data_IF_017564688896
#
_entry.id   IF_017564688896
#
_cell.length_a   1.000
_cell.length_b   1.000
_cell.length_c   1.000
_cell.angle_alpha   90.00
_cell.angle_beta   90.00
_cell.angle_gamma   90.00
#
_symmetry.space_group_name_H-M   'P 1'
#
loop_
_entity.id
_entity.type
_entity.pdbx_description
1 polymer ?
#
# COMPACT_ATOMS: atom_id res chain seq x y z
N UNK A 1 17.16 16.77 -27.83
CA UNK A 1 15.93 17.39 -27.74
C UNK A 1 16.03 18.59 -25.77
N UNK A 2 16.35 19.42 -25.71
CA UNK A 2 15.80 19.48 -24.86
C UNK A 2 14.56 19.19 -23.87
N UNK A 3 14.94 18.46 -23.03
CA UNK A 3 13.56 17.78 -22.24
C UNK A 3 13.27 19.07 -21.04
N UNK A 4 12.07 19.38 -20.92
CA UNK A 4 11.78 21.10 -20.23
C UNK A 4 11.06 20.24 -19.13
N UNK A 5 11.40 20.73 -17.77
CA UNK A 5 10.78 20.10 -16.75
C UNK A 5 10.56 21.29 -16.50
N UNK A 6 9.06 21.51 -15.31
CA UNK A 6 8.60 22.69 -15.00
C UNK A 6 7.93 22.48 -13.78
N UNK A 7 8.06 23.64 -13.09
CA UNK A 7 7.74 23.43 -11.56
C UNK A 7 6.38 24.50 -11.44
N UNK A 8 5.73 24.08 -10.32
CA UNK A 8 4.16 24.94 -10.30
C UNK A 8 3.89 25.01 -8.45
N UNK A 9 3.50 25.75 -8.56
CA UNK A 9 2.80 26.14 -6.61
C UNK A 9 1.50 25.52 -6.72
N UNK A 10 0.30 25.09 -7.74
CA UNK A 10 -0.92 24.08 -7.67
C UNK A 10 -0.54 23.19 -8.58
N UNK A 11 -1.07 21.96 -7.90
CA UNK A 11 -0.94 20.63 -8.45
C UNK A 11 -2.47 20.52 -9.64
N UNK A 12 -3.30 21.23 -9.49
CA UNK A 12 -4.17 21.46 -10.83
C UNK A 12 -3.50 22.14 -11.84
N UNK A 13 -2.61 23.12 -11.76
CA UNK A 13 -1.60 24.02 -13.12
C UNK A 13 -1.35 23.10 -13.20
N UNK A 14 0.19 21.95 -12.30
CA UNK A 14 0.54 21.00 -12.93
C UNK A 14 0.08 20.10 -13.75
N UNK A 15 -1.10 19.52 -13.54
CA UNK A 15 -1.73 18.52 -14.33
C UNK A 15 -2.73 18.62 -15.59
N UNK A 16 -2.65 20.28 -15.67
CA UNK A 16 -3.64 20.85 -16.50
C UNK A 16 -2.39 20.98 -17.82
N UNK A 17 -1.33 21.49 -17.32
CA UNK A 17 0.09 21.58 -18.30
C UNK A 17 0.47 20.23 -18.81
N UNK A 18 0.50 19.30 -17.99
CA UNK A 18 0.61 18.05 -18.21
C UNK A 18 0.35 17.17 -19.07
N UNK A 19 -1.20 17.47 -18.73
CA UNK A 19 -2.76 17.08 -20.24
C UNK A 19 -1.95 17.41 -21.38
N UNK A 20 -2.21 18.88 -21.29
CA UNK A 20 -2.24 19.48 -22.08
C UNK A 20 -0.92 19.39 -23.03
N UNK A 21 0.53 18.70 -22.79
CA UNK A 21 1.58 18.39 -23.44
C UNK A 21 1.16 17.25 -23.82
N UNK A 22 1.07 16.13 -23.25
CA UNK A 22 0.19 14.65 -23.59
C UNK A 22 -1.09 14.98 -24.93
N UNK A 23 -1.57 15.55 -24.83
CA UNK A 23 -2.40 15.58 -26.35
C UNK A 23 -1.80 16.12 -27.50
N UNK A 24 -0.94 17.37 -27.36
CA UNK A 24 -0.64 18.01 -28.13
C UNK A 24 0.94 17.32 -29.45
N UNK A 25 1.52 16.54 -28.04
CA UNK A 25 2.59 15.50 -28.59
C UNK A 25 2.01 14.50 -29.49
N UNK A 26 2.62 14.49 -30.59
CA UNK A 26 2.68 13.27 -31.64
C UNK A 26 4.35 12.38 -31.74
N UNK A 27 4.45 12.16 -29.76
CA UNK A 27 5.37 11.64 -29.87
C UNK A 27 4.94 10.87 -28.32
N UNK A 28 5.66 9.78 -28.65
CA UNK A 28 6.15 8.97 -27.28
C UNK A 28 6.95 9.89 -25.84
N UNK A 29 6.24 10.87 -25.71
CA UNK A 29 7.39 11.72 -24.38
C UNK A 29 6.25 11.26 -23.58
N UNK A 30 6.88 10.76 -22.49
CA UNK A 30 5.97 10.09 -21.70
C UNK A 30 6.43 11.11 -19.98
N UNK A 31 5.20 11.97 -19.53
CA UNK A 31 5.50 12.78 -18.47
C UNK A 31 4.90 12.47 -16.64
N UNK A 32 5.71 12.32 -15.95
CA UNK A 32 5.28 12.34 -14.93
C UNK A 32 5.22 13.86 -13.49
N UNK A 33 4.31 13.28 -12.71
CA UNK A 33 4.23 14.30 -11.92
C UNK A 33 4.87 14.20 -10.43
N UNK A 34 5.81 14.83 -10.13
CA UNK A 34 6.12 14.82 -8.17
C UNK A 34 5.72 16.19 -7.70
N UNK A 35 5.84 15.87 -6.42
CA UNK A 35 5.88 16.86 -5.49
C UNK A 35 6.85 16.59 -4.38
N UNK A 36 7.11 17.73 -3.88
CA UNK A 36 8.06 18.45 -3.20
C UNK A 36 7.88 19.68 -2.06
N UNK A 37 8.12 18.82 -0.92
CA UNK A 37 7.79 19.78 0.61
C UNK A 37 9.12 20.44 0.72
N UNK A 38 8.85 21.78 0.57
CA UNK A 38 9.53 22.65 0.22
C UNK A 38 9.75 23.79 1.71
N UNK A 39 8.76 23.37 2.49
CA UNK A 39 8.65 24.75 3.63
C UNK A 39 7.86 23.66 4.57
N UNK A 40 8.25 24.03 6.10
CA UNK A 40 7.27 23.52 6.64
C UNK A 40 5.76 24.20 6.96
N UNK A 41 5.13 23.29 7.50
CA UNK A 41 3.70 23.23 7.62
C UNK A 41 3.27 22.66 6.22
N UNK A 42 4.12 21.80 5.54
CA UNK A 42 3.64 20.68 4.50
C UNK A 42 3.30 21.02 3.28
N UNK A 43 3.32 22.33 2.65
CA UNK A 43 3.37 23.39 1.54
C UNK A 43 4.19 23.01 0.57
N UNK A 44 3.65 22.24 -0.35
CA UNK A 44 4.36 21.43 -1.75
C UNK A 44 3.81 22.26 -3.17
N UNK A 45 5.34 22.05 -3.77
CA UNK A 45 5.69 22.37 -4.92
C UNK A 45 5.49 21.00 -6.01
N UNK A 46 4.97 21.31 -7.08
CA UNK A 46 4.66 20.06 -8.41
C UNK A 46 5.82 20.12 -9.60
N UNK A 47 6.28 19.17 -10.06
CA UNK A 47 7.46 19.41 -11.36
C UNK A 47 6.82 18.32 -11.62
N UNK A 48 6.61 18.79 -13.68
CA UNK A 48 6.25 17.76 -14.71
C UNK A 48 7.53 17.64 -15.02
N UNK A 49 7.88 16.31 -15.33
CA UNK A 49 9.23 15.78 -15.94
C UNK A 49 9.20 14.89 -16.56
N UNK A 50 9.87 14.58 -17.32
CA UNK A 50 10.28 13.02 -18.25
C UNK A 50 10.93 12.73 -16.59
N UNK A 51 10.93 11.09 -16.97
CA UNK A 51 11.48 10.46 -15.87
C UNK A 51 13.00 10.70 -15.97
N UNK A 52 13.55 10.59 -16.77
CA UNK A 52 15.33 10.82 -17.22
C UNK A 52 16.03 11.90 -17.03
N UNK A 53 14.87 12.98 -16.29
CA UNK A 53 15.52 14.44 -16.27
C UNK A 53 15.11 14.69 -14.63
N UNK A 54 13.93 13.95 -14.41
CA UNK A 54 13.55 14.22 -13.49
C UNK A 54 14.78 13.06 -11.66
N UNK A 55 14.97 11.84 -12.59
CA UNK A 55 15.71 11.07 -11.82
C UNK A 55 17.26 12.11 -11.70
N UNK A 56 17.88 12.08 -13.12
CA UNK A 56 19.24 13.51 -13.09
C UNK A 56 18.49 14.38 -11.78
N UNK A 57 18.19 15.08 -11.61
CA UNK A 57 17.98 16.44 -11.11
C UNK A 57 17.84 15.27 -9.43
N UNK A 58 17.18 14.65 -9.23
CA UNK A 58 16.35 14.14 -7.77
C UNK A 58 17.73 13.85 -7.14
N UNK A 59 18.72 13.07 -7.90
CA UNK A 59 19.91 12.10 -7.47
C UNK A 59 20.67 13.50 -7.06
N UNK A 60 20.83 14.79 -7.61
CA UNK A 60 21.98 15.98 -7.23
C UNK A 60 21.55 16.32 -5.96
N UNK A 61 20.40 15.64 -5.41
CA UNK A 61 19.75 16.67 -4.25
C UNK A 61 20.42 15.85 -2.94
N UNK A 62 21.11 16.52 -1.76
CA UNK A 62 21.58 15.80 -0.71
C UNK A 62 20.35 15.28 0.06
N UNK A 63 20.87 13.76 0.45
CA UNK A 63 20.14 13.34 0.87
C UNK A 63 18.49 13.49 2.02
N UNK A 64 19.28 14.68 2.84
CA UNK A 64 18.53 15.50 4.16
C UNK A 64 17.67 16.76 3.04
N UNK A 65 17.45 16.62 1.82
CA UNK A 65 17.04 17.57 1.54
C UNK A 65 15.62 16.46 -0.05
N UNK A 66 15.40 15.61 0.11
CA UNK A 66 14.73 14.72 -0.76
C UNK A 66 13.50 13.94 0.19
N UNK A 67 12.55 15.57 0.04
CA UNK A 67 11.13 15.43 0.45
C UNK A 67 10.23 15.33 -0.47
N UNK A 68 10.60 14.07 -1.57
CA UNK A 68 9.89 13.98 -2.83
C UNK A 68 8.75 12.52 -2.90
N UNK A 69 7.80 13.04 -3.74
CA UNK A 69 6.46 12.02 -4.13
C UNK A 69 5.80 11.88 -5.50
N UNK A 70 6.10 10.78 -5.93
CA UNK A 70 5.33 11.10 -6.98
C UNK A 70 3.64 11.00 -6.64
N UNK A 71 3.27 11.41 -7.70
CA UNK A 71 1.88 11.63 -7.62
C UNK A 71 1.38 10.85 -8.87
N UNK A 72 0.65 9.45 -8.23
CA UNK A 72 -0.46 8.83 -8.96
C UNK A 72 -1.56 9.79 -9.41
N UNK A 73 -1.63 10.18 -10.45
CA UNK A 73 -2.45 10.70 -11.27
C UNK A 73 -3.46 10.25 -11.50
N UNK A 74 -4.84 10.72 -11.81
CA UNK A 74 -6.15 10.33 -11.32
C UNK A 74 -6.42 9.34 -13.07
N UNK A 75 -6.90 7.96 -12.80
CA UNK A 75 -7.50 7.57 -14.46
C UNK A 75 -6.12 7.37 -14.66
N UNK A 76 -4.88 7.12 -14.45
CA UNK A 76 -3.35 6.81 -15.29
C UNK A 76 -2.97 5.46 -14.35
N UNK A 77 -2.60 4.67 -15.43
CA UNK A 77 -2.38 2.91 -15.06
C UNK A 77 -1.36 3.44 -14.04
N UNK A 78 -1.41 2.36 -12.65
CA UNK A 78 -0.55 2.00 -11.69
C UNK A 78 -0.34 0.78 -11.61
N UNK A 79 0.84 0.53 -10.62
CA UNK A 79 1.22 -0.26 -10.01
C UNK A 79 0.63 -1.33 -9.22
N UNK A 80 0.17 -2.21 -9.44
CA UNK A 80 -0.27 -2.68 -7.70
C UNK A 80 1.20 -2.65 -6.43
N UNK A 81 0.27 -1.53 -5.64
CA UNK A 81 1.14 -1.10 -4.39
C UNK A 81 0.70 -1.00 -2.98
N UNK A 82 0.84 -1.45 -1.82
CA UNK A 82 0.63 -1.24 -0.71
C UNK A 82 1.72 -0.37 0.58
N UNK A 83 1.04 0.23 1.21
CA UNK A 83 1.72 1.03 2.02
C UNK A 83 1.05 0.21 3.86
N UNK A 84 2.09 -0.05 4.40
CA UNK A 84 1.61 -1.50 5.31
C UNK A 84 2.56 -0.42 6.72
N UNK A 85 1.75 -0.06 7.30
CA UNK A 85 2.30 0.70 8.93
C UNK A 85 1.72 0.10 9.85
N UNK A 86 2.14 0.32 10.97
CA UNK A 86 1.42 0.72 12.40
C UNK A 86 2.33 0.75 13.61
N UNK A 87 1.92 0.52 14.53
CA UNK A 87 2.34 1.56 15.64
C UNK A 87 3.00 0.35 16.33
N UNK A 88 4.30 1.01 16.80
CA UNK A 88 5.30 -0.42 16.99
C UNK A 88 5.15 -0.31 18.66
N UNK A 89 4.92 0.51 19.61
CA UNK A 89 3.99 0.65 21.10
C UNK A 89 2.98 -0.10 20.95
N UNK A 90 2.15 0.19 20.37
CA UNK A 90 0.96 -0.26 20.35
C UNK A 90 0.50 -1.92 20.28
N UNK A 91 1.69 -2.23 19.10
CA UNK A 91 1.54 -3.50 18.96
C UNK A 91 3.02 -4.11 19.15
N UNK A 92 3.63 -4.63 20.51
CA UNK A 92 4.92 -4.66 20.89
C UNK A 92 5.47 -6.10 20.43
N UNK A 93 4.05 -6.87 20.26
CA UNK A 93 4.63 -8.27 20.40
C UNK A 93 4.79 -9.00 18.24
N UNK A 94 4.26 -7.96 17.54
CA UNK A 94 4.44 -8.25 15.85
C UNK A 94 5.41 -7.82 15.47
N UNK A 95 6.14 -9.16 14.71
CA UNK A 95 7.68 -9.17 14.20
C UNK A 95 7.26 -8.44 12.53
N UNK A 96 7.40 -7.34 12.42
CA UNK A 96 7.16 -5.96 11.08
C UNK A 96 7.60 -7.47 10.20
N UNK A 97 9.18 -7.12 10.10
CA UNK A 97 9.79 -8.14 8.87
C UNK A 97 9.15 -9.17 8.19
N UNK A 98 8.94 -10.50 9.36
CA UNK A 98 8.02 -11.86 9.03
C UNK A 98 6.41 -11.45 8.49
N UNK A 99 5.46 -10.42 9.57
CA UNK A 99 4.35 -9.91 8.99
C UNK A 99 4.04 -9.52 7.16
N UNK A 100 5.69 -8.51 7.01
CA UNK A 100 5.78 -7.82 5.46
C UNK A 100 5.46 -9.33 5.16
N UNK A 101 6.77 -10.47 4.91
CA UNK A 101 6.80 -11.24 4.24
C UNK A 101 5.18 -12.39 4.49
N UNK A 102 4.93 -12.81 5.07
CA UNK A 102 3.43 -13.46 5.20
C UNK A 102 2.22 -12.70 4.56
N UNK A 103 2.46 -11.39 4.38
CA UNK A 103 1.40 -10.40 4.09
C UNK A 103 1.51 -10.68 2.36
N UNK A 104 3.14 -10.48 1.85
CA UNK A 104 3.72 -10.61 0.82
C UNK A 104 2.67 -11.99 0.03
N UNK A 105 3.28 -12.93 0.96
CA UNK A 105 2.90 -14.26 0.30
C UNK A 105 1.14 -14.91 0.35
N UNK A 106 0.71 -14.29 0.88
CA UNK A 106 -0.85 -14.61 1.11
C UNK A 106 -0.88 -13.74 -0.51
N UNK A 107 -1.09 -12.56 -0.85
CA UNK A 107 -1.31 -11.43 -1.44
C UNK A 107 -0.93 -12.09 -3.12
N UNK A 108 0.40 -13.36 -3.19
CA UNK A 108 1.13 -14.16 -4.39
C UNK A 108 -0.42 -15.22 -4.46
N UNK A 109 -0.34 -15.88 -3.11
CA UNK A 109 -1.05 -16.58 -3.37
C UNK A 109 -2.64 -16.44 -3.76
N UNK A 110 -3.12 -15.84 -3.39
CA UNK A 110 -4.01 -15.00 -3.65
C UNK A 110 -4.14 -15.11 -4.96
N UNK A 111 -3.43 -14.40 -5.86
CA UNK A 111 -2.78 -13.70 -7.14
C UNK A 111 -3.12 -15.52 -7.95
N UNK A 112 -2.07 -16.12 -7.94
CA UNK A 112 -1.65 -17.29 -8.22
C UNK A 112 -2.81 -18.04 -8.40
N UNK A 113 -4.24 -18.21 -7.27
CA UNK A 113 -5.56 -19.16 -7.77
C UNK A 113 -6.35 -18.26 -8.41
N UNK A 114 -6.31 -17.24 -8.60
CA UNK A 114 -7.31 -16.41 -9.77
C UNK A 114 -6.79 -16.74 -11.72
N UNK A 115 -5.92 -16.82 -11.70
CA UNK A 115 -4.67 -17.53 -12.89
C UNK A 115 -3.56 -17.53 -12.67
N UNK A 116 -3.41 -18.34 -13.59
CA UNK A 116 -1.64 -19.27 -13.88
C UNK A 116 -1.08 -18.18 -14.24
N UNK A 117 -1.09 -17.32 -14.94
CA UNK A 117 -0.73 -15.72 -15.78
C UNK A 117 -0.44 -15.02 -14.34
N UNK A 118 -0.50 -14.74 -13.55
CA UNK A 118 -0.49 -14.49 -12.23
C UNK A 118 0.62 -14.70 -11.16
N UNK A 119 1.31 -15.80 -11.54
CA UNK A 119 2.65 -16.74 -10.86
C UNK A 119 3.50 -15.90 -10.67
N UNK A 120 3.31 -15.12 -9.71
CA UNK A 120 4.74 -14.00 -9.03
C UNK A 120 5.40 -15.08 -7.66
N UNK A 121 6.32 -14.10 -7.59
CA UNK A 121 7.11 -15.09 -6.48
C UNK A 121 7.38 -13.63 -5.46
N UNK A 122 7.83 -14.10 -4.63
CA UNK A 122 8.25 -12.66 -3.62
C UNK A 122 9.46 -11.42 -4.37
N UNK A 123 10.13 -12.46 -5.20
CA UNK A 123 11.66 -11.67 -6.25
C UNK A 123 10.71 -10.71 -7.18
N UNK A 124 9.04 -11.21 -7.22
CA UNK A 124 9.02 -9.35 -8.13
C UNK A 124 8.05 -8.54 -7.30
N UNK A 125 8.76 -8.68 -6.15
CA UNK A 125 7.69 -7.46 -5.44
C UNK A 125 9.31 -6.91 -4.37
N UNK A 126 9.07 -5.15 -4.78
CA UNK A 126 9.84 -4.30 -4.54
C UNK A 126 9.50 -3.91 -2.85
N UNK A 127 10.11 -4.41 -2.17
CA UNK A 127 10.23 -4.24 -0.66
C UNK A 127 11.07 -2.61 0.07
N UNK A 128 10.40 -1.53 0.15
CA UNK A 128 11.26 -0.28 0.91
C UNK A 128 10.29 -0.25 2.47
N UNK A 129 11.76 0.20 3.40
CA UNK A 129 11.79 0.67 4.56
C UNK A 129 12.24 2.09 4.86
N UNK A 130 10.80 2.74 6.06
CA UNK A 130 11.08 3.58 6.66
C UNK A 130 10.40 2.93 7.59
N UNK A 131 10.91 2.30 8.54
CA UNK A 131 10.79 2.08 10.31
C UNK A 131 11.44 2.93 10.57
N UNK A 132 11.03 3.63 12.12
CA UNK A 132 11.50 4.26 13.11
C UNK A 132 11.22 3.23 14.24
N UNK A 133 11.68 3.69 14.99
CA UNK A 133 11.44 3.26 16.62
C UNK A 133 10.30 3.19 17.35
N UNK A 134 9.08 3.97 17.04
CA UNK A 134 7.65 4.17 17.06
C UNK A 134 7.06 3.76 15.96
N UNK A 135 7.45 3.60 14.83
CA UNK A 135 6.28 3.47 13.77
C UNK A 135 6.89 2.35 12.59
N UNK A 136 6.26 1.57 12.78
CA UNK A 136 6.53 0.51 11.71
C UNK A 136 6.19 0.59 10.35
N UNK A 137 6.62 1.03 9.14
CA UNK A 137 6.32 1.42 7.89
C UNK A 137 7.03 0.62 6.63
N UNK A 138 6.18 -0.09 5.87
CA UNK A 138 6.73 -0.52 4.60
C UNK A 138 6.12 0.01 3.00
N UNK A 139 6.72 0.34 2.11
CA UNK A 139 6.39 0.49 0.67
C UNK A 139 6.07 -1.25 0.35
N UNK A 140 5.52 -2.15 -0.57
CA UNK A 140 5.27 -2.74 -1.47
C UNK A 140 4.98 -2.29 -2.61
N UNK A 141 6.07 -2.67 -3.63
CA UNK A 141 5.72 -3.00 -5.35
C UNK A 141 6.04 -3.64 -5.99
N UNK A 142 4.87 -4.11 -6.79
CA UNK A 142 4.62 -5.52 -7.31
C UNK A 142 4.92 -5.29 -8.48
N UNK A 143 6.01 -6.11 -9.09
CA UNK A 143 6.39 -5.60 -10.76
C UNK A 143 5.64 -6.43 -11.70
N UNK A 144 4.21 -6.53 -11.49
CA UNK A 144 3.30 -7.60 -12.33
C UNK A 144 3.75 -6.46 -13.61
N UNK A 145 2.83 -7.86 -14.63
CA UNK A 145 3.50 -7.75 -16.15
C UNK A 145 2.63 -6.27 -16.58
N UNK A 146 1.69 -6.37 -16.44
CA UNK A 146 0.07 -5.59 -16.56
C UNK A 146 -0.33 -4.42 -15.20
N UNK A 147 -0.07 -2.91 -15.77
CA UNK A 147 -0.76 -2.08 -14.48
C UNK A 147 -2.41 -2.43 -14.64
N UNK A 148 -2.59 -2.05 -12.89
CA UNK A 148 -4.11 -1.75 -13.38
C UNK A 148 -4.45 -0.34 -13.93
N UNK A 149 -5.98 -0.22 -13.93
CA UNK A 149 -6.31 1.25 -15.13
C UNK A 149 -5.82 2.24 -14.00
N UNK A 150 -6.31 2.14 -13.37
CA UNK A 150 -5.75 3.42 -11.85
C UNK A 150 -5.78 2.91 -10.47
N UNK A 151 -5.43 3.72 -9.58
CA UNK A 151 -5.39 3.61 -8.39
C UNK A 151 -6.48 2.97 -7.71
N UNK A 152 -7.54 3.65 -8.43
CA UNK A 152 -8.66 3.06 -7.52
C UNK A 152 -9.38 2.07 -8.25
N UNK A 153 -8.81 1.13 -9.06
CA UNK A 153 -8.75 -0.02 -9.67
C UNK A 153 -7.65 -0.91 -8.66
N UNK A 154 -7.06 -0.61 -8.35
CA UNK A 154 -5.87 -0.85 -7.15
C UNK A 154 -6.89 -0.77 -5.91
N UNK A 155 -7.11 -0.08 -5.60
CA UNK A 155 -7.40 -0.17 -4.32
C UNK A 155 -8.95 -0.80 -3.98
N UNK A 156 -10.01 -1.35 -5.15
CA UNK A 156 -10.97 -2.12 -5.07
C UNK A 156 -10.04 -3.54 -4.93
N UNK A 157 -8.87 -3.87 -5.84
CA UNK A 157 -8.33 -5.46 -5.96
C UNK A 157 -7.75 -5.66 -4.69
N UNK A 158 -7.32 -4.59 -3.89
CA UNK A 158 -6.86 -4.81 -2.14
C UNK A 158 -8.01 -4.98 -1.47
N UNK A 159 -9.14 -4.48 -1.48
CA UNK A 159 -10.17 -4.88 -0.87
C UNK A 159 -10.72 -6.02 -0.98
N UNK A 160 -10.95 -6.71 -2.01
CA UNK A 160 -10.76 -8.03 -2.74
C UNK A 160 -9.89 -8.84 -1.91
N UNK A 161 -8.79 -8.87 -1.86
CA UNK A 161 -7.39 -8.85 -0.87
C UNK A 161 -8.17 -9.08 0.67
N UNK A 162 -8.51 -8.33 1.51
CA UNK A 162 -9.14 -7.76 2.99
C UNK A 162 -10.16 -8.65 2.69
N UNK A 163 -11.05 -8.75 1.57
CA UNK A 163 -12.33 -9.76 1.65
C UNK A 163 -12.17 -11.42 2.23
N UNK A 164 -11.16 -11.75 1.25
CA UNK A 164 -10.56 -12.88 1.51
C UNK A 164 -9.53 -13.15 2.63
N UNK A 165 -9.14 -12.76 3.41
CA UNK A 165 -8.42 -12.82 4.67
C UNK A 165 -9.67 -12.91 5.49
N UNK A 166 -10.41 -11.39 5.80
CA UNK A 166 -11.74 -11.74 6.18
C UNK A 166 -12.49 -13.07 6.25
N UNK A 167 -12.85 -13.80 4.74
CA UNK A 167 -13.95 -14.61 4.33
C UNK A 167 -13.02 -16.19 5.30
N UNK A 168 -11.29 -15.86 5.27
CA UNK A 168 -10.67 -17.47 5.80
C UNK A 168 -10.74 -17.00 7.05
N UNK A 169 -10.90 -16.15 7.79
CA UNK A 169 -11.20 -15.75 9.27
C UNK A 169 -12.71 -16.59 10.05
N UNK A 170 -13.35 -15.28 9.18
CA UNK A 170 -14.87 -15.71 9.93
C UNK A 170 -15.50 -17.18 9.74
N UNK A 171 -14.79 -17.76 8.34
CA UNK A 171 -15.63 -19.23 8.15
C UNK A 171 -14.58 -20.34 9.03
N UNK A 172 -13.59 -20.42 9.57
CA UNK A 172 -12.56 -21.10 10.34
C UNK A 172 -13.40 -21.49 11.14
N UNK A 173 -13.44 -22.70 11.03
CA UNK A 173 -13.61 -23.86 12.46
C UNK A 173 -12.51 -24.20 13.03
N UNK A 174 -11.78 -24.16 14.79
CA UNK A 174 -11.24 -24.53 14.83
C UNK A 174 -11.77 -25.83 16.06
N UNK A 175 -10.87 -26.82 15.69
CA UNK A 175 -11.82 -28.01 16.54
C UNK A 175 -10.91 -28.19 17.61
N UNK A 176 -10.76 -27.10 18.24
CA UNK A 176 -9.56 -26.90 19.68
C UNK A 176 -10.81 -25.68 20.36
N UNK A 177 -12.23 -25.05 19.52
CA UNK A 177 -12.18 -24.29 20.07
C UNK A 177 -13.78 -24.50 19.94
N UNK A 178 -14.67 -24.39 21.45
CA UNK A 178 -16.35 -25.42 21.38
C UNK A 178 -16.59 -23.86 21.01
N UNK A 179 -17.94 -24.17 20.26
CA UNK A 179 -18.87 -23.76 19.73
C UNK A 179 -18.95 -21.77 19.62
N UNK A 180 -18.90 -21.19 18.63
CA UNK A 180 -20.05 -20.45 18.12
C UNK A 180 -20.17 -20.38 16.88
N UNK A 181 -21.40 -21.01 16.20
CA UNK A 181 -21.44 -21.16 14.95
C UNK A 181 -22.04 -19.46 14.60
N UNK A 182 -21.15 -18.86 13.66
CA UNK A 182 -21.70 -18.01 13.38
C UNK A 182 -22.48 -17.64 11.86
N UNK A 183 -23.75 -16.82 11.70
CA UNK A 183 -24.79 -16.99 10.43
C UNK A 183 -23.87 -16.10 9.58
N UNK A 184 -23.73 -16.37 8.46
CA UNK A 184 -23.68 -15.78 7.28
C UNK A 184 -24.22 -15.09 6.88
N UNK A 185 -23.61 -14.18 7.21
CA UNK A 185 -24.19 -12.39 7.11
C UNK A 185 -24.44 -12.21 5.70
N UNK A 186 -25.80 -11.54 5.50
CA UNK A 186 -26.12 -11.58 3.67
C UNK A 186 -24.79 -10.65 2.73
N UNK A 187 -25.46 -10.55 1.52
CA UNK A 187 -24.94 -9.92 0.92
C UNK A 187 -24.95 -8.71 0.83
N UNK A 188 -22.90 -8.20 0.68
CA UNK A 188 -23.02 -6.64 0.58
C UNK A 188 -23.25 -5.79 -0.54
N UNK A 189 -23.90 -4.60 -0.10
CA UNK A 189 -24.35 -3.71 -0.69
C UNK A 189 -22.95 -2.95 -1.55
N UNK A 190 -23.13 -2.22 -2.68
CA UNK A 190 -21.98 -1.75 -3.43
C UNK A 190 -21.46 -0.91 -2.64
N UNK A 191 -20.34 -0.45 -2.16
CA UNK A 191 -19.92 0.54 -1.15
C UNK A 191 -18.80 1.43 -1.78
N UNK A 192 -19.13 2.66 -1.92
CA UNK A 192 -18.38 3.28 -2.98
C UNK A 192 -17.34 3.58 -2.68
N UNK A 193 -16.78 3.51 -1.72
CA UNK A 193 -15.54 4.09 -0.46
C UNK A 193 -14.70 2.33 0.07
N UNK A 194 -13.48 2.42 0.04
CA UNK A 194 -12.60 1.59 -0.01
C UNK A 194 -12.44 1.60 1.56
N UNK A 195 -12.08 2.84 1.94
CA UNK A 195 -11.88 2.49 3.52
C UNK A 195 -13.03 2.35 4.32
N UNK A 196 -14.33 2.76 3.93
CA UNK A 196 -15.68 2.19 4.22
C UNK A 196 -16.12 1.05 4.48
N UNK A 197 -15.97 0.01 3.34
CA UNK A 197 -15.61 -1.06 3.24
C UNK A 197 -15.17 -1.64 3.99
N UNK A 198 -13.67 -1.55 4.18
CA UNK A 198 -12.05 -2.46 5.16
C UNK A 198 -12.71 -1.99 5.98
N UNK A 199 -13.56 -1.18 6.77
CA UNK A 199 -13.67 -0.61 8.13
C UNK A 199 -14.95 -1.83 8.70
N UNK A 200 -15.76 -1.89 7.97
CA UNK A 200 -16.99 -2.89 8.14
C UNK A 200 -16.52 -4.55 8.06
N UNK A 201 -15.50 -5.07 7.18
CA UNK A 201 -14.81 -5.78 7.34
C UNK A 201 -14.30 -6.24 8.94
N UNK A 202 -13.33 -5.19 9.34
CA UNK A 202 -12.97 -5.21 10.76
C UNK A 202 -13.86 -5.08 12.15
N UNK A 203 -15.12 -4.44 11.66
CA UNK A 203 -16.35 -4.28 13.07
C UNK A 203 -16.89 -6.20 13.04
N UNK A 204 -16.47 -6.96 12.01
CA UNK A 204 -17.06 -8.19 11.64
C UNK A 204 -16.65 -8.78 12.41
N UNK A 205 -15.09 -8.53 12.38
CA UNK A 205 -13.66 -9.57 12.84
C UNK A 205 -13.41 -9.24 14.29
N UNK A 206 -13.72 -8.32 14.26
CA UNK A 206 -13.23 -7.84 16.11
C UNK A 206 -13.60 -8.87 16.98
N UNK A 207 -14.90 -8.94 17.10
CA UNK A 207 -15.85 -10.06 18.39
C UNK A 207 -15.38 -11.10 18.43
N UNK A 208 -14.58 -11.56 17.63
CA UNK A 208 -13.90 -12.93 16.91
C UNK A 208 -12.83 -13.49 16.91
N UNK A 209 -11.72 -12.21 17.28
CA UNK A 209 -10.14 -12.56 16.90
C UNK A 209 -9.62 -13.30 17.95
N UNK A 210 -9.94 -12.72 19.31
CA UNK A 210 -9.31 -13.87 20.34
C UNK A 210 -9.41 -15.54 19.86
N UNK A 211 -10.13 -16.02 19.76
CA UNK A 211 -10.52 -17.19 19.25
C UNK A 211 -9.53 -17.62 18.41
N UNK A 212 -8.79 -16.38 17.60
CA UNK A 212 -7.22 -17.02 16.97
C UNK A 212 -5.83 -16.92 17.14
N UNK A 213 -5.93 -16.63 18.49
CA UNK A 213 -5.22 -16.27 19.21
C UNK A 213 -3.97 -17.30 19.57
N UNK A 214 -4.42 -18.58 19.41
CA UNK A 214 -3.83 -19.90 19.98
C UNK A 214 -4.40 -21.21 18.90
N UNK A 215 -4.56 -20.35 17.73
CA UNK A 215 -5.08 -21.14 16.41
C UNK A 215 -3.96 -21.66 15.55
N UNK A 216 -3.15 -22.98 16.07
CA UNK A 216 -2.31 -23.55 15.14
C UNK A 216 -2.59 -24.11 13.82
N UNK A 217 -3.96 -23.79 13.80
CA UNK A 217 -4.52 -24.51 12.18
C UNK A 217 -3.97 -23.67 10.39
N UNK A 218 -3.55 -24.39 9.85
CA UNK A 218 -2.96 -23.84 9.12
C UNK A 218 -3.76 -23.59 7.76
N UNK A 219 -4.46 -22.07 7.03
CA UNK A 219 -5.44 -21.85 6.07
C UNK A 219 -4.82 -22.55 4.93
N UNK A 220 -5.36 -23.71 4.22
CA UNK A 220 -5.22 -24.30 2.74
C UNK A 220 -5.07 -23.00 2.04
N UNK A 221 -5.72 -22.02 2.15
CA UNK A 221 -6.18 -20.76 0.83
C UNK A 221 -4.22 -20.29 1.04
N UNK A 222 -4.11 -19.20 2.09
CA UNK A 222 -2.83 -18.75 2.02
C UNK A 222 -1.14 -19.36 2.88
N UNK A 223 -1.56 -20.39 2.89
CA UNK A 223 -0.52 -21.43 3.73
C UNK A 223 -0.11 -20.91 5.07
N UNK A 224 -0.86 -20.24 5.43
CA UNK A 224 -0.67 -19.44 6.55
C UNK A 224 -1.13 -20.03 7.77
N UNK A 225 -0.11 -19.69 9.02
CA UNK A 225 -1.48 -20.33 10.44
C UNK A 225 -2.15 -18.64 10.47
N UNK A 226 -3.65 -19.16 10.93
CA UNK A 226 -4.85 -18.49 11.46
C UNK A 226 -4.20 -17.18 12.61
N UNK A 227 -3.25 -17.95 13.59
CA UNK A 227 -2.82 -16.78 14.29
C UNK A 227 -1.76 -15.70 13.67
N UNK A 228 -1.17 -16.11 12.58
CA UNK A 228 -0.19 -15.37 11.59
C UNK A 228 -1.30 -14.88 10.66
N UNK A 229 -2.13 -14.83 10.60
CA UNK A 229 -3.13 -14.12 9.11
C UNK A 229 -3.90 -12.73 10.34
N UNK A 230 -4.17 -13.66 11.80
CA UNK A 230 -4.54 -12.17 12.74
C UNK A 230 -3.98 -11.27 12.80
N UNK A 231 -2.34 -11.24 12.14
CA UNK A 231 -1.87 -10.19 13.07
C UNK A 231 -1.76 -9.26 11.87
N UNK A 232 -2.29 -9.33 10.59
CA UNK A 232 -2.93 -8.44 9.42
C UNK A 232 -3.74 -7.42 10.42
N UNK A 233 -4.27 -7.77 11.54
CA UNK A 233 -4.84 -6.72 12.16
C UNK A 233 -3.97 -5.98 13.62
N UNK A 234 -3.96 -5.16 13.28
CA UNK A 234 -2.65 -4.06 14.10
C UNK A 234 -3.84 -3.08 14.73
N UNK A 235 -3.53 -3.38 16.65
CA UNK A 235 -4.00 -1.99 17.30
C UNK A 235 -3.26 -0.45 16.99
N UNK A 236 -4.74 -0.34 16.98
CA UNK A 236 -4.59 1.68 17.26
C UNK A 236 -3.73 2.19 18.12
N UNK A 237 -3.15 3.27 17.66
CA UNK A 237 -1.94 4.14 18.72
C UNK A 237 -3.31 4.66 19.83
N UNK A 238 -4.32 4.81 19.47
CA UNK A 238 -5.29 5.65 20.77
C UNK A 238 -6.31 4.57 21.08
N UNK A 239 -5.85 3.06 21.08
CA UNK A 239 -6.39 2.16 22.11
C UNK A 239 -7.66 2.07 21.36
N UNK A 240 -7.91 2.70 20.71
CA UNK A 240 -9.55 2.32 20.39
C UNK A 240 -10.04 1.39 19.61
N UNK A 241 -9.23 0.52 19.48
CA UNK A 241 -9.62 -0.65 18.93
C UNK A 241 -8.51 -1.16 17.13
N UNK A 242 -8.84 -1.83 16.07
CA UNK A 242 -8.25 -2.41 15.43
C UNK A 242 -8.17 -1.54 14.25
N UNK A 243 -7.20 -1.87 13.22
CA UNK A 243 -6.85 -1.55 11.99
C UNK A 243 -6.19 -2.52 11.07
N UNK A 244 -6.94 -2.51 9.48
CA UNK A 244 -5.56 -3.31 8.97
C UNK A 244 -4.17 -2.72 9.30
N UNK A 245 -3.20 -3.85 9.02
CA UNK A 245 -1.69 -3.34 8.84
C UNK A 245 -1.37 -2.91 7.06
N UNK A 246 -2.41 -2.86 6.13
CA UNK A 246 -2.47 -1.97 4.92
C UNK A 246 -3.83 -1.14 4.83
N UNK A 247 -2.81 0.42 4.85
CA UNK A 247 -3.26 1.72 4.76
C UNK A 247 -4.63 1.48 3.56
N UNK A 248 -5.44 1.58 3.89
CA UNK A 248 -6.40 1.77 2.52
C UNK A 248 -6.66 3.08 2.33
N UNK A 249 -5.83 3.98 2.90
CA UNK A 249 -6.09 5.53 2.55
C UNK A 249 -5.24 5.83 1.19
N UNK A 250 -4.72 4.98 0.67
CA UNK A 250 -3.71 5.43 -0.27
C UNK A 250 -4.60 5.42 -1.68
N UNK A 251 -5.91 4.18 -1.97
CA UNK A 251 -6.08 4.92 -3.37
C UNK A 251 -7.34 5.67 -3.31
N UNK A 252 -6.65 7.12 -3.25
CA UNK A 252 -7.11 7.84 -3.56
C UNK A 252 -6.96 8.82 -5.16
N UNK A 253 -7.73 9.37 -5.84
CA UNK A 253 -7.10 10.53 -6.82
C UNK A 253 -6.08 11.00 -6.27
N UNK A 254 -5.23 11.08 -7.59
CA UNK A 254 -3.59 11.71 -7.68
C UNK A 254 -2.74 11.60 -5.74
N UNK A 255 -2.68 10.51 -5.49
CA UNK A 255 -2.07 9.83 -4.18
C UNK A 255 -0.94 10.50 -4.54
N UNK A 256 -0.03 11.16 -3.51
CA UNK A 256 1.07 11.49 -3.24
C UNK A 256 2.28 10.55 -2.59
N UNK A 257 3.08 9.92 -2.96
CA UNK A 257 3.47 8.20 -2.21
C UNK A 257 5.15 8.74 -2.75
N UNK A 258 5.44 8.61 -1.43
CA UNK A 258 6.56 8.95 -1.03
C UNK A 258 7.96 7.94 -2.00
N UNK A 259 8.43 8.73 -2.33
CA UNK A 259 9.70 8.32 -3.20
C UNK A 259 11.09 7.29 -2.02
N UNK A 260 11.63 6.43 -2.83
CA UNK A 260 12.72 5.83 -2.83
C UNK A 260 13.74 6.77 -2.65
N UNK A 261 14.53 6.98 -1.18
CA UNK A 261 15.29 7.76 -0.49
C UNK A 261 14.48 9.29 -0.32
N UNK A 262 13.49 9.22 -0.21
CA UNK A 262 12.97 10.42 0.19
C UNK A 262 12.69 10.31 2.02
N UNK A 263 12.49 11.47 2.66
CA UNK A 263 12.01 11.38 3.77
C UNK A 263 10.35 12.27 3.68
N UNK A 264 9.83 12.17 5.01
CA UNK A 264 8.61 13.49 5.25
C UNK A 264 9.57 14.58 5.41
N UNK A 265 9.04 15.64 5.27
CA UNK A 265 9.70 17.01 5.87
C UNK A 265 9.91 17.03 7.60
N UNK A 266 11.07 17.68 7.27
CA UNK A 266 11.52 17.62 9.11
C UNK A 266 11.49 16.34 9.82
N UNK A 267 12.02 15.18 8.77
CA UNK A 267 11.93 13.37 8.93
C UNK A 267 13.19 12.78 8.98
N UNK A 268 13.95 12.16 9.71
CA UNK A 268 15.26 11.74 8.78
C UNK A 268 15.28 9.91 8.16
N UNK A 269 14.10 9.82 8.81
CA UNK A 269 13.63 7.93 7.98
C UNK A 269 13.33 8.64 6.82
N UNK A 270 13.95 8.05 5.83
CA UNK A 270 14.25 7.98 4.20
C UNK A 270 13.22 6.33 3.93
N UNK A 271 12.48 6.55 2.85
CA UNK A 271 12.44 5.19 1.96
C UNK A 271 13.95 4.48 1.53
N UNK A 272 14.04 3.25 2.01
CA UNK A 272 15.35 2.60 1.77
C UNK A 272 15.00 0.92 0.84
N UNK A 273 15.71 0.52 0.42
CA UNK A 273 15.54 -0.98 0.08
C UNK A 273 15.52 -1.58 1.82
N UNK A 274 14.43 -2.78 2.11
CA UNK A 274 14.23 -3.14 3.07
C UNK A 274 15.12 -4.67 3.33
N UNK A 275 16.04 -4.90 4.46
CA UNK A 275 16.49 -6.14 4.27
C UNK A 275 16.36 -7.20 3.68
N UNK A 276 15.17 -7.49 4.09
CA UNK A 276 14.47 -8.63 3.80
C UNK A 276 13.98 -8.91 2.17
N UNK A 277 14.71 -7.53 1.56
CA UNK A 277 13.64 -7.57 -0.08
C UNK A 277 14.44 -8.55 -0.76
N UNK A 278 14.16 -9.01 -1.84
CA UNK A 278 14.21 -10.52 -2.58
C UNK A 278 14.45 -9.91 -3.69
N UNK A 279 13.68 -8.68 -4.28
CA UNK A 279 13.48 -8.26 -5.85
C UNK A 279 14.95 -7.95 -6.04
#
# INVERSE_FOLDING_TARGET
MAYTTRTFWSQAEALEFMMERQKNNNSDEILYLFSFESQPEGKRRYQVADIDVFIHEYYQLPVNQRHTYEIIVDKKPAKLYFDLEYDIVANPNIDGPRLTTNFIQFVLNFMRKRSDDLDYSIKDVLVLDSTSPKKFSRHLIFQTKDPFLDNIAVGKFVNLILEDIHGCLINHQCPGVINSSLSRTQQTQSYADSTVFSKNLLNSLEPHLSRFEHCDCIDDYSQLKFKDMLEFMVNKSDGTGIIWFCDMGVYTKNRAFRLLRSSKFDKQECFTIAPENQW
#
